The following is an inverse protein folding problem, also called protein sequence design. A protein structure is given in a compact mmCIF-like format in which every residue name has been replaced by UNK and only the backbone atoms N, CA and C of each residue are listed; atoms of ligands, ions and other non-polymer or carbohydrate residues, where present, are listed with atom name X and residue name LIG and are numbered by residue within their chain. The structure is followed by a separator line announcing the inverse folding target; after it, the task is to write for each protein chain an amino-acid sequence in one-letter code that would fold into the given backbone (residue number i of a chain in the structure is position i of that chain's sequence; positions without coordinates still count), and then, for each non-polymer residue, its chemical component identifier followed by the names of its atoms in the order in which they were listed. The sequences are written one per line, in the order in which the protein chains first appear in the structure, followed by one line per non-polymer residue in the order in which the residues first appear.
data_IF_707927643121
#
_entry.id   IF_707927643121
#
_cell.length_a   1.000
_cell.length_b   1.000
_cell.length_c   1.000
_cell.angle_alpha   90.00
_cell.angle_beta   90.00
_cell.angle_gamma   90.00
#
_symmetry.space_group_name_H-M   'P 1'
#
loop_
_entity.id
_entity.type
_entity.pdbx_description
1 polymer ?
#
# COMPACT_ATOMS: atom_id res chain seq x y z
N UNK A 1 -21.47 2.11 -0.76
CA UNK A 1 -19.86 2.58 -1.26
C UNK A 1 -19.37 2.00 -2.32
N UNK A 2 -19.30 2.44 -3.68
CA UNK A 2 -19.05 2.21 -4.72
C UNK A 2 -17.55 1.42 -4.81
N UNK A 3 -17.46 0.43 -5.17
CA UNK A 3 -15.89 -0.68 -5.20
C UNK A 3 -15.11 0.49 -5.77
N UNK A 4 -14.88 1.17 -6.86
CA UNK A 4 -13.93 2.33 -6.97
C UNK A 4 -13.48 3.48 -5.50
N UNK A 5 -14.85 3.70 -4.98
CA UNK A 5 -14.32 4.89 -3.56
C UNK A 5 -14.05 4.34 -3.08
N UNK A 6 -13.91 3.13 -2.43
CA UNK A 6 -13.41 2.29 -1.54
C UNK A 6 -11.77 2.53 -1.57
N UNK A 7 -11.32 1.94 -3.16
CA UNK A 7 -10.11 1.83 -3.92
C UNK A 7 -9.36 2.98 -3.56
N UNK A 8 -10.15 3.82 -3.73
CA UNK A 8 -9.27 5.76 -3.91
C UNK A 8 -9.21 6.13 -2.36
N UNK A 9 -10.60 5.54 -1.77
CA UNK A 9 -9.92 5.74 -0.11
C UNK A 9 -8.71 5.06 0.42
N UNK A 10 -8.52 3.51 -0.01
CA UNK A 10 -7.62 2.72 0.26
C UNK A 10 -5.80 3.03 -0.08
N UNK A 11 -6.10 3.84 -1.48
CA UNK A 11 -5.01 4.51 -1.73
C UNK A 11 -4.52 5.52 -0.79
N UNK A 12 -5.32 6.79 -0.91
CA UNK A 12 -5.16 7.72 -0.27
C UNK A 12 -4.60 7.55 1.49
N UNK A 13 -4.64 6.11 2.00
CA UNK A 13 -4.92 5.65 3.25
C UNK A 13 -3.09 5.20 2.98
N UNK A 14 -3.00 4.37 2.00
CA UNK A 14 -1.49 3.90 1.72
C UNK A 14 -0.46 5.24 2.11
N UNK A 15 -1.10 5.93 1.14
CA UNK A 15 0.08 7.00 0.85
C UNK A 15 0.31 8.38 2.32
N UNK A 16 -0.56 8.22 3.08
CA UNK A 16 -0.35 8.69 4.47
C UNK A 16 0.12 7.66 5.53
N UNK A 17 0.10 6.67 5.21
CA UNK A 17 1.04 5.42 5.97
C UNK A 17 2.18 5.89 5.86
N UNK A 18 2.74 5.84 4.38
CA UNK A 18 4.02 5.97 3.74
C UNK A 18 4.85 7.01 4.22
N UNK A 19 3.64 8.45 4.11
CA UNK A 19 4.18 9.52 4.83
C UNK A 19 4.85 9.36 6.15
N UNK A 20 4.12 8.61 7.37
CA UNK A 20 4.89 8.44 8.51
C UNK A 20 5.68 7.85 8.62
N UNK A 21 5.92 6.90 7.37
CA UNK A 21 6.91 6.63 7.88
C UNK A 21 8.31 6.80 6.86
N UNK A 22 8.19 7.99 6.48
CA UNK A 22 9.36 8.95 5.32
C UNK A 22 11.05 9.13 5.96
N UNK A 23 11.35 9.16 7.21
CA UNK A 23 12.44 9.35 8.49
C UNK A 23 12.86 7.65 8.71
N UNK A 24 12.34 7.13 8.48
CA UNK A 24 13.02 5.77 8.65
C UNK A 24 13.56 5.26 7.17
N UNK A 25 14.83 4.67 8.10
CA UNK A 25 15.94 4.08 6.92
C UNK A 25 16.11 2.81 6.49
N UNK A 26 15.19 1.92 5.99
CA UNK A 26 15.21 0.44 5.72
C UNK A 26 16.28 0.09 5.00
N UNK A 27 16.81 -1.27 5.44
CA UNK A 27 17.50 -1.73 5.08
C UNK A 27 17.12 -3.25 4.83
N UNK A 28 17.85 -3.81 3.93
CA UNK A 28 17.71 -5.35 3.65
C UNK A 28 16.77 -5.58 3.01
N UNK A 29 16.26 -6.80 3.75
CA UNK A 29 14.71 -7.44 3.62
C UNK A 29 13.18 -6.16 3.61
N UNK A 30 13.77 -5.29 4.78
CA UNK A 30 12.98 -4.11 5.18
C UNK A 30 12.35 -3.49 3.82
N UNK A 31 13.80 -3.24 2.96
CA UNK A 31 13.88 -2.54 1.40
C UNK A 31 13.28 -3.25 0.47
N UNK A 32 13.53 -4.11 0.99
CA UNK A 32 12.92 -5.05 -0.75
C UNK A 32 11.00 -5.15 -0.07
N UNK A 33 10.81 -5.47 1.12
CA UNK A 33 9.17 -4.89 1.54
C UNK A 33 8.59 -3.72 1.09
N UNK A 34 9.11 -2.38 1.69
CA UNK A 34 8.53 -1.43 0.86
C UNK A 34 8.84 -1.50 -0.36
N UNK A 35 9.48 -1.52 -0.97
CA UNK A 35 9.32 -1.57 -2.59
C UNK A 35 8.72 -2.33 -3.49
N UNK A 36 8.11 -2.91 -2.75
CA UNK A 36 6.83 -3.92 -2.88
C UNK A 36 5.93 -3.59 -3.02
N UNK A 37 5.27 -3.29 -1.62
CA UNK A 37 4.41 -2.51 -1.08
C UNK A 37 4.17 -1.37 -2.11
N UNK A 38 5.26 -0.56 -2.74
CA UNK A 38 4.99 0.70 -3.57
C UNK A 38 5.08 0.18 -4.69
N UNK A 39 5.49 -1.57 -5.39
CA UNK A 39 4.58 -1.67 -6.76
C UNK A 39 3.41 -2.36 -6.66
N UNK A 40 2.66 -3.10 -5.69
CA UNK A 40 1.17 -3.14 -5.51
C UNK A 40 0.29 -2.15 -4.74
N UNK A 41 1.03 -1.01 -5.06
CA UNK A 41 0.22 0.16 -4.82
C UNK A 41 0.29 0.89 -6.82
N UNK A 42 1.25 0.53 -7.22
CA UNK A 42 1.17 0.87 -8.56
C UNK A 42 0.16 -0.18 -9.56
N UNK A 43 0.66 -1.19 -9.09
CA UNK A 43 -0.66 -2.56 -9.96
C UNK A 43 -2.20 -2.11 -9.47
N UNK A 44 -2.44 -1.27 -7.74
CA UNK A 44 -3.72 -1.48 -8.04
C UNK A 44 -4.38 -0.15 -8.75
N UNK A 45 -3.39 0.85 -8.74
CA UNK A 45 -3.78 2.06 -9.62
C UNK A 45 -3.70 1.78 -11.32
N UNK A 46 -3.25 0.62 -11.41
CA UNK A 46 -3.31 0.18 -13.01
C UNK A 46 -4.60 -0.50 -13.47
N UNK A 47 -5.35 -1.69 -12.48
CA UNK A 47 -6.29 -2.53 -12.39
C UNK A 47 -7.59 -1.36 -12.06
N UNK A 48 -7.14 -0.39 -11.17
CA UNK A 48 -8.48 -0.01 -10.81
C UNK A 48 -8.82 0.91 -12.19
N UNK A 49 -7.44 1.68 -12.98
CA UNK A 49 -7.93 2.71 -14.69
C UNK A 49 -8.85 1.56 -15.04
N UNK A 50 -8.49 0.44 -15.31
CA UNK A 50 -9.40 -0.60 -16.29
C UNK A 50 -10.74 -0.81 -15.85
N UNK A 51 -11.16 -0.66 -14.41
CA UNK A 51 -12.14 -1.23 -14.10
C UNK A 51 -11.81 -2.69 -13.58
N UNK A 52 -11.11 -3.44 -13.05
CA UNK A 52 -11.13 -4.46 -12.84
C UNK A 52 -10.66 -4.08 -10.96
N UNK A 53 -11.70 -3.80 -10.52
CA UNK A 53 -12.00 -3.57 -8.98
C UNK A 53 -11.47 -4.69 -7.99
N UNK A 54 -11.68 -5.99 -8.53
CA UNK A 54 -11.18 -7.23 -7.66
C UNK A 54 -9.78 -7.72 -7.52
N UNK A 55 -9.11 -7.40 -8.57
CA UNK A 55 -7.31 -7.09 -8.69
C UNK A 55 -7.02 -5.46 -7.81
N UNK A 56 -7.45 -4.81 -8.68
CA UNK A 56 -6.93 -3.44 -7.74
C UNK A 56 -7.24 -3.74 -6.17
N UNK A 57 -8.46 -4.20 -5.74
CA UNK A 57 -8.39 -4.65 -4.12
C UNK A 57 -7.98 -5.34 -3.74
N UNK A 58 -7.66 -6.56 -4.78
CA UNK A 58 -6.78 -7.26 -4.21
C UNK A 58 -4.67 -6.64 -3.88
N UNK A 59 -4.85 -6.14 -4.69
CA UNK A 59 -3.41 -5.02 -4.98
C UNK A 59 -3.34 -3.93 -3.68
N UNK A 60 -4.23 -3.33 -3.56
CA UNK A 60 -4.28 -2.17 -2.57
C UNK A 60 -4.09 -3.25 -1.03
N UNK A 61 -4.88 -4.15 -0.58
CA UNK A 61 -4.74 -4.30 0.57
C UNK A 61 -3.65 -5.27 1.26
N UNK A 62 -2.87 -6.04 -0.12
CA UNK A 62 -1.59 -6.45 -0.14
C UNK A 62 -0.60 -5.44 0.12
N UNK A 63 -0.91 -4.88 -0.21
CA UNK A 63 0.52 -3.11 -0.15
C UNK A 63 0.23 -2.81 1.23
N UNK A 64 -1.04 -2.56 2.16
CA UNK A 64 -1.56 -1.99 3.30
C UNK A 64 -0.71 -3.39 4.36
N UNK A 65 -1.17 -4.56 3.97
CA UNK A 65 -0.43 -5.31 4.63
C UNK A 65 0.84 -5.57 4.65
N UNK A 66 2.28 -5.65 4.12
CA UNK A 66 2.98 -4.86 4.06
C UNK A 66 3.62 -4.05 4.54
N UNK A 67 3.29 -3.09 4.28
CA UNK A 67 3.43 -1.62 4.85
C UNK A 67 2.90 -1.32 6.74
N UNK A 68 1.86 -2.39 6.97
CA UNK A 68 1.43 -2.36 8.29
C UNK A 68 2.38 -3.29 9.21
N UNK A 69 3.17 -4.42 8.03
CA UNK A 69 4.25 -5.25 8.91
C UNK A 69 5.46 -4.11 9.57
N UNK A 70 5.96 -3.51 8.39
CA UNK A 70 6.58 -2.91 8.99
C UNK A 70 6.57 -1.40 9.84
N UNK A 71 5.41 -1.17 9.97
CA UNK A 71 4.99 -0.27 10.66
C UNK A 71 4.96 -0.62 12.25
N UNK A 72 4.57 -1.77 12.15
CA UNK A 72 4.42 -2.82 13.47
C UNK A 72 5.66 -2.70 13.76
N UNK A 73 7.10 -3.27 13.20
CA UNK A 73 8.46 -3.44 13.61
C UNK A 73 8.94 -2.11 13.85
N UNK A 74 8.68 -0.86 13.28
CA UNK A 74 8.71 0.24 14.09
C UNK A 74 8.32 1.23 14.99
N UNK A 75 7.10 0.50 15.16
CA UNK A 75 6.33 1.14 16.29
C UNK A 75 5.56 2.39 16.58
N UNK A 76 5.13 2.18 15.24
CA UNK A 76 4.08 3.49 14.72
C UNK A 76 2.90 3.06 15.06
N UNK A 77 2.46 1.92 15.15
CA UNK A 77 0.81 0.89 15.89
C UNK A 77 1.00 0.28 16.79
#
# INVERSE_FOLDING_TARGET
MECRERIEKDLDLLEKNLMEMESIEFKGEERAIIERALNYRDDSLYYLKKGDYITSFGCITYAHGLLDGLRMLHGII
#
